data_IF_264200096193
#
_entry.id   IF_264200096193
#
_cell.length_a   1.000
_cell.length_b   1.000
_cell.length_c   1.000
_cell.angle_alpha   90.00
_cell.angle_beta   90.00
_cell.angle_gamma   90.00
#
_symmetry.space_group_name_H-M   'P 1'
#
loop_
_entity.id
_entity.type
_entity.pdbx_description
1 polymer ?
#
# COMPACT_ATOMS: atom_id res chain seq x y z
N UNK A 1 46.00 -10.51 68.06
CA UNK A 1 44.12 -10.41 67.83
C UNK A 1 43.70 -8.81 67.42
N UNK A 2 43.62 -9.09 65.77
CA UNK A 2 43.40 -7.87 65.66
C UNK A 2 41.71 -7.91 65.07
N UNK A 3 40.92 -6.71 65.55
CA UNK A 3 39.34 -6.78 65.27
C UNK A 3 39.44 -5.71 64.27
N UNK A 4 38.65 -7.13 62.75
CA UNK A 4 38.23 -5.74 61.88
C UNK A 4 36.99 -5.29 62.04
N UNK A 5 37.07 -3.93 61.31
CA UNK A 5 35.88 -2.77 61.32
C UNK A 5 34.75 -3.26 60.16
N UNK A 6 33.74 -3.49 59.90
CA UNK A 6 32.84 -3.45 58.81
C UNK A 6 32.82 -2.03 58.85
N UNK A 7 32.71 -1.07 57.63
CA UNK A 7 32.46 -0.25 57.33
C UNK A 7 31.07 -0.59 56.47
N UNK A 8 29.63 -0.12 56.60
CA UNK A 8 28.75 -0.24 55.96
C UNK A 8 28.16 1.10 55.24
N UNK A 9 28.40 1.19 53.85
CA UNK A 9 27.86 2.47 53.08
C UNK A 9 26.73 2.15 52.74
N UNK A 10 26.11 3.22 53.08
CA UNK A 10 24.15 3.35 52.80
C UNK A 10 23.80 4.38 51.85
N UNK A 11 23.65 3.99 50.75
CA UNK A 11 23.54 4.60 49.50
C UNK A 11 22.17 5.76 49.61
N UNK A 12 21.91 6.89 49.26
CA UNK A 12 20.85 7.77 49.21
C UNK A 12 19.68 7.43 47.98
N UNK A 13 18.39 7.32 48.83
CA UNK A 13 17.22 7.01 48.40
C UNK A 13 16.92 8.15 47.26
N UNK A 14 16.69 7.56 45.99
CA UNK A 14 16.50 8.65 44.79
C UNK A 14 15.03 8.22 44.42
N UNK A 15 13.70 8.29 45.44
CA UNK A 15 12.40 8.60 44.61
C UNK A 15 11.67 9.87 44.01
N UNK A 16 12.19 11.02 44.19
CA UNK A 16 11.56 12.32 44.54
C UNK A 16 12.05 12.97 42.70
N UNK A 17 12.18 12.47 41.73
CA UNK A 17 12.49 12.88 40.80
C UNK A 17 11.86 12.98 40.09
N UNK A 18 11.22 11.26 40.11
CA UNK A 18 10.32 10.59 38.88
C UNK A 18 9.09 10.81 39.41
N UNK A 19 8.48 11.24 40.66
CA UNK A 19 7.37 11.36 40.64
C UNK A 19 6.95 12.99 40.19
N UNK A 20 7.49 13.98 40.13
CA UNK A 20 7.65 14.79 39.89
C UNK A 20 7.64 15.46 38.17
N UNK A 21 8.08 14.95 37.84
CA UNK A 21 8.37 14.80 36.30
C UNK A 21 6.82 14.10 35.32
N UNK A 22 6.06 12.81 36.17
CA UNK A 22 5.01 12.55 35.81
C UNK A 22 3.53 13.44 36.00
N UNK A 23 3.64 14.01 37.27
CA UNK A 23 2.79 15.06 37.72
C UNK A 23 2.86 16.42 36.07
N UNK A 24 3.73 16.15 36.31
CA UNK A 24 4.04 17.87 35.16
C UNK A 24 3.37 17.25 33.21
N UNK A 25 3.02 16.45 33.02
CA UNK A 25 2.86 15.78 31.87
C UNK A 25 1.65 15.35 31.85
N UNK A 26 0.75 14.98 33.17
CA UNK A 26 -0.61 14.98 33.16
C UNK A 26 -1.37 15.64 33.39
N UNK A 27 -1.42 16.70 33.30
CA UNK A 27 -1.61 18.45 32.67
C UNK A 27 -2.22 18.95 31.75
N UNK A 28 -1.49 18.56 30.71
CA UNK A 28 -1.61 18.75 28.96
C UNK A 28 -2.36 17.58 28.14
N UNK A 29 -2.69 16.69 28.83
CA UNK A 29 -3.98 15.74 27.96
C UNK A 29 -5.19 17.39 28.20
N UNK A 30 -5.54 18.21 27.54
CA UNK A 30 -6.47 18.43 26.38
C UNK A 30 -6.14 17.29 25.45
N UNK A 31 -7.62 16.44 25.59
CA UNK A 31 -7.99 15.48 24.67
C UNK A 31 -8.82 16.55 23.59
N UNK A 32 -7.61 17.22 22.36
CA UNK A 32 -8.28 17.83 21.03
C UNK A 32 -8.83 16.55 20.81
N UNK A 33 -10.01 16.14 20.53
CA UNK A 33 -10.67 15.28 19.55
C UNK A 33 -10.33 15.88 18.17
N UNK A 34 -9.56 14.61 17.71
CA UNK A 34 -9.56 14.65 16.30
C UNK A 34 -10.97 14.93 15.54
N UNK A 35 -11.52 16.10 15.23
CA UNK A 35 -13.05 16.81 14.55
C UNK A 35 -12.33 16.42 13.21
N UNK A 36 -13.05 15.65 12.32
CA UNK A 36 -12.80 15.43 11.14
C UNK A 36 -12.81 16.59 10.49
N UNK A 37 -13.51 17.73 11.09
CA UNK A 37 -13.97 19.23 11.15
C UNK A 37 -12.63 20.01 10.70
N UNK A 38 -11.23 19.59 11.77
CA UNK A 38 -10.19 20.33 11.28
C UNK A 38 -9.46 19.59 10.16
N UNK A 39 -10.34 19.40 9.30
CA UNK A 39 -9.50 18.83 7.57
C UNK A 39 -10.62 19.63 6.77
N UNK A 40 -11.70 20.35 7.70
CA UNK A 40 -11.95 21.53 6.60
C UNK A 40 -11.60 22.74 6.05
N UNK A 41 -10.99 23.10 7.44
CA UNK A 41 -9.94 24.45 7.39
C UNK A 41 -9.45 24.86 5.51
N UNK A 42 -9.98 25.74 5.28
CA UNK A 42 -9.75 26.44 4.31
C UNK A 42 -8.39 27.24 4.43
N UNK A 43 -7.18 26.06 3.63
CA UNK A 43 -6.02 26.74 3.86
C UNK A 43 -6.08 27.27 1.94
N UNK A 44 -6.61 28.73 1.66
CA UNK A 44 -7.06 29.25 0.56
C UNK A 44 -5.61 29.66 0.34
N UNK A 45 -4.05 29.69 1.11
CA UNK A 45 -2.60 29.58 0.54
C UNK A 45 -2.71 28.93 -0.67
N UNK A 46 -3.17 29.15 -1.93
CA UNK A 46 -2.58 28.90 -3.01
C UNK A 46 -0.95 28.89 -3.30
N UNK A 47 -0.56 27.40 -2.78
CA UNK A 47 1.34 27.80 -3.38
C UNK A 47 1.30 27.64 -4.75
N UNK A 48 1.54 29.09 -5.32
CA UNK A 48 1.51 28.87 -6.83
C UNK A 48 2.12 27.62 -7.37
N UNK A 49 1.27 26.73 -7.26
CA UNK A 49 1.91 25.51 -8.32
C UNK A 49 2.41 25.59 -9.32
N UNK A 50 3.83 26.01 -9.59
CA UNK A 50 4.55 25.92 -10.92
C UNK A 50 4.02 24.52 -11.92
N UNK A 51 3.49 24.83 -12.85
CA UNK A 51 2.95 23.87 -13.37
C UNK A 51 4.28 22.74 -13.61
N UNK A 52 4.10 21.59 -12.95
CA UNK A 52 5.25 20.09 -12.92
C UNK A 52 5.58 20.01 -14.56
N UNK A 53 6.28 20.88 -15.29
CA UNK A 53 6.58 20.92 -16.42
C UNK A 53 7.66 19.28 -16.99
N UNK A 54 7.03 18.27 -15.81
CA UNK A 54 7.81 16.94 -15.80
C UNK A 54 7.06 15.81 -16.55
N UNK A 55 7.36 15.75 -17.85
CA UNK A 55 6.99 14.66 -18.56
C UNK A 55 6.78 13.07 -17.81
N UNK A 56 5.47 12.90 -17.53
CA UNK A 56 5.51 11.74 -16.49
C UNK A 56 5.52 10.75 -17.66
N UNK A 57 5.40 10.71 -18.81
CA UNK A 57 5.34 9.61 -19.32
C UNK A 57 6.92 9.23 -19.45
N UNK A 58 7.99 9.98 -19.73
CA UNK A 58 9.27 9.79 -19.34
C UNK A 58 9.80 8.96 -18.73
N UNK A 59 8.49 8.46 -17.78
CA UNK A 59 9.17 7.88 -16.06
C UNK A 59 8.26 6.56 -16.42
N UNK A 60 6.93 6.20 -17.29
CA UNK A 60 6.57 5.26 -17.16
C UNK A 60 6.78 3.68 -17.30
N UNK A 61 7.94 3.57 -18.49
CA UNK A 61 8.82 2.95 -18.30
C UNK A 61 9.75 2.29 -17.64
N UNK A 62 10.38 3.42 -16.93
CA UNK A 62 10.36 2.79 -15.40
C UNK A 62 9.96 2.02 -13.85
N UNK A 63 8.54 2.81 -14.32
CA UNK A 63 7.34 2.70 -13.45
C UNK A 63 7.43 1.07 -13.18
N UNK A 64 7.28 0.86 -15.02
CA UNK A 64 6.76 -0.49 -15.36
C UNK A 64 7.52 -1.77 -15.03
N UNK A 65 8.95 -1.56 -15.36
CA UNK A 65 10.01 -2.39 -15.20
C UNK A 65 10.91 -2.43 -13.70
N UNK A 66 10.67 -1.26 -13.06
CA UNK A 66 11.12 -1.46 -11.61
C UNK A 66 10.53 -0.26 -10.34
N UNK A 67 9.28 0.11 -10.60
CA UNK A 67 8.80 0.30 -9.79
C UNK A 67 7.76 -0.70 -8.75
N UNK A 68 6.61 -0.05 -7.76
CA UNK A 68 6.40 -0.63 -7.14
C UNK A 68 4.66 -0.14 -7.19
N UNK A 69 3.82 -0.84 -6.40
CA UNK A 69 2.19 -0.52 -6.47
C UNK A 69 2.15 1.18 -6.01
N UNK A 70 3.33 1.98 -5.37
CA UNK A 70 3.03 2.58 -4.61
C UNK A 70 3.73 3.90 -5.66
N UNK A 71 4.58 4.02 -6.63
CA UNK A 71 4.98 4.61 -7.55
C UNK A 71 4.24 4.89 -9.19
N UNK A 72 3.41 3.79 -9.39
CA UNK A 72 2.33 3.86 -10.17
C UNK A 72 1.44 5.31 -10.03
N UNK A 73 0.87 5.88 -8.48
CA UNK A 73 0.21 7.01 -8.21
C UNK A 73 1.26 8.11 -8.83
N UNK A 74 2.56 7.99 -8.77
CA UNK A 74 3.32 9.09 -9.60
C UNK A 74 2.80 9.66 -10.78
N UNK A 75 2.27 8.66 -11.75
CA UNK A 75 1.81 8.76 -13.05
C UNK A 75 0.63 9.56 -13.13
N UNK A 76 -0.23 9.49 -11.77
CA UNK A 76 -1.64 9.66 -12.26
C UNK A 76 -2.09 10.66 -11.63
N UNK A 77 -1.51 11.07 -10.63
CA UNK A 77 -2.09 12.23 -9.40
C UNK A 77 -0.88 14.00 -9.83
N UNK A 78 -1.75 14.57 -10.19
CA UNK A 78 -1.39 15.76 -9.90
C UNK A 78 0.05 16.37 -9.13
N UNK A 79 -0.72 16.41 -7.85
CA UNK A 79 -0.18 16.36 -6.53
C UNK A 79 1.29 15.55 -6.34
N UNK A 80 1.62 14.73 -7.17
CA UNK A 80 3.10 13.98 -6.83
C UNK A 80 4.41 15.07 -7.98
N UNK A 81 5.24 15.96 -7.09
CA UNK A 81 6.50 16.35 -8.20
C UNK A 81 7.34 14.88 -7.85
N UNK A 82 8.07 15.31 -9.22
CA UNK A 82 9.24 13.91 -9.40
C UNK A 82 10.41 14.73 -9.48
N UNK A 83 11.39 13.45 -8.62
CA UNK A 83 12.74 14.27 -8.46
C UNK A 83 13.43 13.11 -9.34
N UNK A 84 14.45 13.26 -10.33
CA UNK A 84 14.82 12.37 -10.72
C UNK A 84 16.61 13.38 -10.92
N UNK A 85 17.61 11.90 -10.26
CA UNK A 85 18.72 12.03 -10.27
C UNK A 85 19.59 12.98 -11.60
N UNK A 86 20.49 14.16 -11.75
CA UNK A 86 20.76 14.29 -12.80
C UNK A 86 21.88 13.24 -13.65
N UNK A 87 22.40 12.21 -12.91
CA UNK A 87 23.38 11.45 -13.47
C UNK A 87 22.82 9.97 -12.72
N UNK A 88 23.10 8.78 -13.18
CA UNK A 88 23.22 7.37 -12.27
C UNK A 88 24.02 7.54 -10.81
N UNK A 89 23.42 7.26 -10.03
CA UNK A 89 23.98 7.38 -8.67
C UNK A 89 24.13 5.08 -8.91
N UNK A 90 25.53 5.03 -8.63
CA UNK A 90 26.28 3.92 -8.38
C UNK A 90 25.80 2.99 -7.02
N UNK A 91 24.94 1.63 -7.13
CA UNK A 91 25.22 0.87 -8.07
C UNK A 91 24.15 0.76 -8.71
N UNK A 92 23.35 1.67 -9.27
CA UNK A 92 22.09 2.00 -10.30
C UNK A 92 22.65 2.34 -11.49
N UNK A 93 22.25 1.39 -12.30
CA UNK A 93 22.52 1.84 -13.99
C UNK A 93 21.69 2.98 -14.56
N UNK A 94 20.91 3.49 -14.12
CA UNK A 94 20.32 4.78 -14.26
C UNK A 94 20.37 5.71 -13.04
N UNK A 95 19.92 6.87 -13.84
CA UNK A 95 19.39 8.23 -13.10
C UNK A 95 18.22 7.87 -11.81
N UNK A 96 18.66 7.52 -10.42
CA UNK A 96 17.31 7.08 -9.58
C UNK A 96 15.89 8.39 -9.55
N UNK A 97 14.72 8.06 -9.29
CA UNK A 97 13.30 8.66 -9.49
C UNK A 97 13.10 8.52 -8.18
N UNK A 98 12.47 9.86 -8.06
CA UNK A 98 11.42 9.80 -6.48
C UNK A 98 9.94 10.36 -6.95
N UNK A 99 8.87 10.10 -6.65
CA UNK A 99 7.56 10.82 -6.55
C UNK A 99 7.97 11.50 -4.96
N UNK A 100 7.14 12.39 -4.93
CA UNK A 100 7.13 13.08 -3.57
C UNK A 100 5.54 14.08 -3.83
N UNK A 101 5.07 14.83 -2.36
CA UNK A 101 3.86 15.46 -2.13
C UNK A 101 4.85 16.63 -1.18
N UNK A 102 4.59 17.72 -1.33
CA UNK A 102 4.46 18.69 -0.17
C UNK A 102 3.59 19.41 0.35
N UNK A 103 3.64 19.44 1.66
CA UNK A 103 2.16 19.92 2.05
C UNK A 103 3.47 21.31 3.47
N UNK A 104 3.37 22.46 3.58
CA UNK A 104 4.07 23.09 4.18
C UNK A 104 5.42 22.91 4.23
N UNK A 105 6.20 22.57 5.49
CA UNK A 105 7.57 22.39 5.96
C UNK A 105 7.30 20.70 5.14
N UNK A 106 6.39 19.84 5.42
CA UNK A 106 6.98 18.78 5.00
C UNK A 106 6.79 18.26 3.78
N UNK A 107 7.79 17.50 3.59
CA UNK A 107 8.01 16.59 2.33
C UNK A 107 7.64 15.05 2.21
N UNK A 108 6.59 14.36 1.46
CA UNK A 108 6.31 13.08 1.60
C UNK A 108 6.77 12.38 0.58
N UNK A 109 7.89 11.85 0.65
CA UNK A 109 8.28 11.08 -0.48
C UNK A 109 7.63 9.57 -0.35
N UNK A 110 6.97 9.16 -1.33
CA UNK A 110 5.78 7.62 -1.96
C UNK A 110 6.65 6.94 -2.11
N UNK A 111 6.26 6.07 -1.85
CA UNK A 111 6.99 4.66 -2.36
C UNK A 111 8.47 4.61 -2.21
N UNK A 112 9.51 3.96 -2.71
CA UNK A 112 10.67 3.59 -2.89
C UNK A 112 11.18 4.48 -3.90
N UNK A 113 12.58 5.18 -3.74
CA UNK A 113 12.69 5.51 -5.26
C UNK A 113 13.20 4.45 -6.51
N UNK A 114 12.85 4.93 -7.77
CA UNK A 114 13.12 3.50 -8.79
C UNK A 114 14.36 3.61 -9.01
N UNK A 115 15.45 2.37 -8.42
CA UNK A 115 16.74 2.39 -8.69
C UNK A 115 16.98 0.94 -9.71
N UNK A 116 18.01 0.68 -10.57
CA UNK A 116 17.91 -0.71 -11.14
C UNK A 116 18.44 -1.92 -10.32
N UNK A 117 18.48 -1.70 -8.59
CA UNK A 117 19.30 -2.98 -8.06
C UNK A 117 18.64 -1.96 -6.44
N UNK A 118 18.38 -2.58 -5.44
CA UNK A 118 17.93 -2.63 -4.19
C UNK A 118 19.32 -1.62 -3.89
N UNK A 119 20.46 -2.16 -3.76
CA UNK A 119 21.97 -1.52 -3.26
C UNK A 119 22.24 -0.33 -3.60
N UNK A 120 21.58 0.58 -4.31
CA UNK A 120 22.00 1.67 -4.57
C UNK A 120 20.41 2.37 -3.59
N UNK A 121 19.65 2.14 -2.74
CA UNK A 121 18.14 2.59 -2.66
C UNK A 121 19.09 3.71 -1.44
N UNK A 122 20.10 3.21 -0.45
CA UNK A 122 20.59 4.23 0.36
C UNK A 122 21.09 5.71 -0.58
N UNK A 123 22.01 5.52 -0.97
CA UNK A 123 22.84 6.64 -1.83
C UNK A 123 21.32 7.45 -2.64
N UNK A 124 20.56 6.33 -3.42
CA UNK A 124 19.33 7.70 -3.79
C UNK A 124 18.66 7.91 -2.56
N UNK A 125 18.35 7.87 -1.06
CA UNK A 125 17.70 8.29 -0.26
C UNK A 125 18.53 9.29 -0.08
N UNK A 126 20.21 9.32 0.17
CA UNK A 126 21.22 10.54 0.77
C UNK A 126 20.63 11.37 -0.25
N UNK A 127 20.80 11.31 -1.46
CA UNK A 127 20.69 11.98 -2.63
C UNK A 127 19.47 12.94 -2.77
N UNK A 128 18.12 12.64 -2.87
CA UNK A 128 17.24 13.04 -2.32
C UNK A 128 16.92 13.60 -1.51
N UNK A 129 17.08 13.64 0.07
CA UNK A 129 17.35 14.38 1.45
C UNK A 129 18.17 15.58 1.37
N UNK A 130 19.59 15.32 0.24
CA UNK A 130 20.28 16.32 0.08
C UNK A 130 19.39 17.72 -0.91
N UNK A 131 18.86 17.24 -1.93
CA UNK A 131 18.24 17.82 -3.27
C UNK A 131 17.11 18.67 -2.26
N UNK A 132 16.13 18.41 -1.80
CA UNK A 132 15.52 18.60 -0.53
C UNK A 132 15.40 19.64 0.40
N UNK A 133 16.68 19.50 0.89
CA UNK A 133 17.63 20.31 1.73
C UNK A 133 17.89 21.40 1.16
N UNK A 134 18.15 21.13 -0.06
CA UNK A 134 18.58 22.46 -1.04
C UNK A 134 17.96 23.33 -1.35
N UNK A 135 16.82 23.41 -1.62
CA UNK A 135 15.61 23.80 -1.90
C UNK A 135 15.33 24.81 -0.37
N UNK A 136 14.77 23.75 0.93
CA UNK A 136 14.95 24.68 1.73
C UNK A 136 15.40 23.79 3.04
N UNK A 137 16.96 24.41 3.75
CA UNK A 137 16.41 23.78 4.84
C UNK A 137 15.36 23.59 5.95
N UNK A 138 14.60 24.43 6.06
CA UNK A 138 13.24 23.99 6.96
C UNK A 138 12.43 22.49 6.33
N UNK A 139 12.54 22.33 5.49
CA UNK A 139 11.53 21.04 4.93
C UNK A 139 12.05 20.05 5.51
N UNK A 140 11.12 18.75 6.24
CA UNK A 140 11.21 18.24 6.83
C UNK A 140 10.92 16.41 5.55
N UNK A 141 11.56 15.75 5.58
CA UNK A 141 11.53 14.31 4.67
C UNK A 141 10.77 13.53 6.02
N UNK A 142 9.93 12.69 5.10
CA UNK A 142 9.31 11.84 5.32
C UNK A 142 9.00 10.72 4.11
N UNK A 143 9.31 9.05 4.99
CA UNK A 143 8.79 8.36 3.33
C UNK A 143 8.03 7.53 3.83
N UNK A 144 7.09 7.26 3.09
CA UNK A 144 5.67 6.58 3.04
C UNK A 144 5.51 5.77 2.11
N UNK A 145 5.37 4.40 2.68
CA UNK A 145 4.68 3.62 1.68
C UNK A 145 5.77 2.63 0.92
N UNK A 146 7.07 2.60 2.35
CA UNK A 146 8.59 2.02 1.74
C UNK A 146 8.08 0.36 1.61
N UNK A 147 9.17 -0.55 0.98
CA UNK A 147 9.05 -1.76 1.76
C UNK A 147 10.34 -2.17 2.40
N UNK A 148 10.40 -3.18 2.46
CA UNK A 148 11.47 -3.85 3.87
C UNK A 148 13.30 -3.27 3.67
N UNK A 149 13.10 -3.30 2.08
CA UNK A 149 14.52 -3.31 1.87
C UNK A 149 15.10 -1.29 1.82
N UNK A 150 13.86 -0.49 1.70
CA UNK A 150 14.02 0.63 2.01
C UNK A 150 14.30 1.01 3.25
N UNK A 151 13.04 0.60 4.02
CA UNK A 151 13.25 0.65 5.85
C UNK A 151 14.39 0.17 6.31
N UNK A 152 15.04 -1.16 5.78
CA UNK A 152 16.67 -1.04 6.32
C UNK A 152 17.45 0.10 6.06
N UNK A 153 17.19 0.42 4.51
CA UNK A 153 18.32 1.56 4.14
C UNK A 153 18.12 2.49 5.09
N UNK A 154 16.67 2.98 5.58
CA UNK A 154 16.34 4.44 6.25
C UNK A 154 16.98 4.17 7.66
N UNK A 155 16.36 2.91 8.22
CA UNK A 155 16.59 2.76 9.47
C UNK A 155 17.43 2.20 10.02
N UNK A 156 18.49 0.89 9.35
CA UNK A 156 19.57 0.55 10.06
C UNK A 156 20.89 1.76 9.41
N UNK A 157 21.26 2.12 7.93
CA UNK A 157 21.97 2.92 7.67
C UNK A 157 22.13 4.54 7.77
N UNK A 158 20.96 4.95 8.19
CA UNK A 158 20.48 6.67 7.81
C UNK A 158 20.16 6.68 9.43
N UNK A 159 19.90 6.02 10.31
CA UNK A 159 19.41 6.31 11.80
C UNK A 159 18.04 6.57 12.35
N UNK A 160 17.31 6.39 10.79
CA UNK A 160 16.06 7.25 11.04
C UNK A 160 15.04 5.87 11.86
N UNK A 161 13.88 6.67 12.44
CA UNK A 161 12.87 5.75 13.06
C UNK A 161 11.62 5.31 12.15
N UNK A 162 11.60 3.97 12.31
CA UNK A 162 10.55 3.35 11.02
C UNK A 162 9.56 2.77 11.86
N UNK A 163 8.76 2.43 11.01
CA UNK A 163 7.18 1.76 11.74
C UNK A 163 6.51 1.34 10.47
N UNK A 164 6.00 0.55 10.87
CA UNK A 164 5.05 -0.53 10.25
C UNK A 164 3.58 -0.24 10.88
N UNK A 165 2.69 0.23 9.73
CA UNK A 165 1.21 0.67 9.61
C UNK A 165 0.44 0.44 8.66
N UNK A 166 1.43 0.08 7.46
CA UNK A 166 1.08 -0.28 6.35
C UNK A 166 1.32 -2.14 5.61
N UNK A 167 0.14 -2.31 5.05
CA UNK A 167 0.46 -3.56 4.49
C UNK A 167 0.55 -3.27 2.49
N UNK A 168 1.24 -4.15 2.05
CA UNK A 168 1.02 -4.06 0.70
C UNK A 168 0.00 -5.43 0.67
N UNK A 169 -1.16 -5.69 0.06
CA UNK A 169 -2.14 -6.84 -0.65
C UNK A 169 -1.74 -7.54 -1.82
N UNK A 170 -0.60 -8.51 -1.84
CA UNK A 170 -0.30 -9.10 -2.54
C UNK A 170 -1.42 -10.66 -2.96
N UNK A 171 -1.27 -11.07 -4.13
CA UNK A 171 -2.06 -12.38 -4.30
C UNK A 171 -1.25 -13.07 -5.02
N UNK A 172 -1.12 -14.59 -5.01
CA UNK A 172 -0.61 -15.51 -5.86
C UNK A 172 -1.78 -15.87 -6.76
N UNK A 173 -2.01 -15.66 -8.01
CA UNK A 173 -3.12 -16.24 -9.26
C UNK A 173 -3.62 -17.42 -8.63
N UNK A 174 -2.17 -18.42 -8.82
CA UNK A 174 -2.77 -19.88 -9.20
C UNK A 174 -3.02 -20.26 -7.46
N UNK A 175 -3.10 -19.71 -6.78
CA UNK A 175 -3.27 -20.14 -4.97
C UNK A 175 -5.18 -19.97 -4.85
N UNK A 176 -5.25 -18.59 -5.51
CA UNK A 176 -6.94 -18.20 -5.65
C UNK A 176 -7.52 -19.10 -6.60
N UNK A 177 -7.06 -19.97 -7.71
CA UNK A 177 -7.87 -20.51 -8.55
C UNK A 177 -7.98 -22.10 -7.54
N UNK A 178 -6.69 -22.74 -7.07
CA UNK A 178 -6.75 -23.59 -6.50
C UNK A 178 -7.92 -23.90 -5.26
N UNK A 179 -7.73 -22.63 -4.38
CA UNK A 179 -9.00 -22.76 -3.98
C UNK A 179 -10.42 -22.54 -4.37
N UNK A 180 -10.48 -21.41 -5.26
CA UNK A 180 -11.80 -21.53 -5.57
C UNK A 180 -12.12 -23.47 -6.83
N UNK A 181 -11.32 -23.88 -7.60
CA UNK A 181 -11.66 -24.77 -7.74
C UNK A 181 -11.79 -25.97 -6.94
N UNK A 182 -11.30 -26.04 -5.88
CA UNK A 182 -11.27 -27.20 -4.82
C UNK A 182 -12.55 -27.66 -4.72
N UNK A 183 -12.71 -29.11 -4.57
CA UNK A 183 -14.57 -29.14 -4.62
C UNK A 183 -14.69 -29.34 -2.50
N UNK A 184 -15.88 -28.82 -3.05
CA UNK A 184 -16.62 -28.74 -1.65
C UNK A 184 -16.70 -29.81 -0.49
N UNK A 185 -16.06 -30.00 0.61
CA UNK A 185 -15.40 -30.95 1.26
C UNK A 185 -17.11 -31.47 1.47
N UNK A 186 -18.36 -32.39 1.28
CA UNK A 186 -19.03 -32.71 1.57
C UNK A 186 -18.34 -33.60 3.05
N UNK A 187 -19.13 -33.44 4.38
CA UNK A 187 -18.97 -34.11 5.11
C UNK A 187 -19.60 -35.49 5.11
N UNK A 188 -18.70 -36.36 5.08
CA UNK A 188 -19.78 -38.13 4.96
C UNK A 188 -19.70 -38.07 6.58
N UNK A 189 -20.85 -38.50 6.69
CA UNK A 189 -21.21 -38.82 7.59
C UNK A 189 -20.67 -40.07 8.65
N UNK A 190 -19.65 -39.83 9.19
CA UNK A 190 -18.85 -40.89 10.13
C UNK A 190 -17.41 -40.43 10.40
N UNK A 191 -16.72 -39.47 9.34
CA UNK A 191 -15.40 -39.20 9.93
C UNK A 191 -15.39 -38.16 10.86
N UNK A 192 -14.61 -38.76 12.28
CA UNK A 192 -13.92 -37.70 13.41
C UNK A 192 -14.09 -36.08 13.02
N UNK A 193 -14.69 -35.31 12.91
CA UNK A 193 -14.19 -33.93 12.20
C UNK A 193 -12.99 -33.38 13.40
N UNK A 194 -12.18 -33.18 13.07
CA UNK A 194 -11.05 -32.20 13.43
C UNK A 194 -11.86 -31.14 13.85
N UNK A 195 -11.88 -30.75 15.22
CA UNK A 195 -11.90 -29.57 15.26
C UNK A 195 -11.32 -28.07 14.41
N UNK A 196 -12.09 -27.42 13.72
CA UNK A 196 -11.37 -26.26 12.72
C UNK A 196 -11.00 -25.36 14.05
N UNK A 197 -9.70 -24.61 13.70
CA UNK A 197 -9.65 -22.91 14.78
C UNK A 197 -10.43 -22.18 14.06
N UNK A 198 -10.76 -21.51 15.17
CA UNK A 198 -11.01 -20.04 14.74
C UNK A 198 -11.16 -19.69 13.13
N UNK A 199 -9.98 -19.50 12.96
CA UNK A 199 -9.37 -18.94 11.47
C UNK A 199 -9.66 -19.90 10.87
N UNK A 200 -9.70 -20.85 10.35
CA UNK A 200 -9.81 -22.26 9.83
C UNK A 200 -11.19 -21.87 9.20
N UNK A 201 -12.42 -21.71 10.37
CA UNK A 201 -13.72 -21.89 9.57
C UNK A 201 -14.04 -20.05 9.82
N UNK A 202 -13.47 -18.83 9.98
CA UNK A 202 -13.19 -17.76 9.09
C UNK A 202 -13.28 -17.81 7.81
N UNK A 203 -11.69 -18.13 7.46
CA UNK A 203 -11.45 -18.70 5.78
C UNK A 203 -12.06 -19.32 5.25
N UNK A 204 -12.90 -20.50 5.61
CA UNK A 204 -13.81 -21.38 4.97
C UNK A 204 -15.43 -20.55 4.51
N UNK A 205 -15.77 -19.62 5.30
CA UNK A 205 -16.44 -18.88 5.33
C UNK A 205 -16.45 -17.66 4.38
N UNK A 206 -15.10 -17.02 4.14
CA UNK A 206 -14.90 -15.86 3.37
C UNK A 206 -14.84 -17.00 1.78
N UNK A 207 -14.00 -18.10 1.91
CA UNK A 207 -13.81 -18.90 -0.01
C UNK A 207 -15.57 -19.29 -0.29
N UNK A 208 -16.22 -19.74 0.65
CA UNK A 208 -17.74 -19.80 0.13
C UNK A 208 -18.50 -18.42 0.18
N UNK A 209 -18.64 -17.39 0.15
CA UNK A 209 -18.84 -16.00 -0.19
C UNK A 209 -17.86 -16.00 -1.67
N UNK A 210 -16.78 -15.77 -1.59
CA UNK A 210 -16.49 -15.48 -2.96
C UNK A 210 -17.08 -16.65 -3.76
N UNK A 211 -16.83 -17.96 -3.64
CA UNK A 211 -17.76 -18.74 -4.77
C UNK A 211 -19.56 -18.83 -5.03
N UNK A 212 -19.97 -18.42 -3.91
CA UNK A 212 -21.53 -18.29 -4.16
C UNK A 212 -21.85 -16.28 -4.64
N UNK A 213 -20.29 -15.95 -4.77
CA UNK A 213 -20.52 -14.11 -5.54
C UNK A 213 -20.32 -14.57 -7.19
N UNK A 214 -19.47 -15.59 -7.07
CA UNK A 214 -19.37 -16.12 -8.32
C UNK A 214 -20.49 -16.59 -9.06
N UNK A 215 -21.11 -17.76 -8.35
CA UNK A 215 -22.09 -18.36 -9.23
C UNK A 215 -23.15 -17.03 -9.31
N UNK A 216 -23.31 -16.54 -8.17
CA UNK A 216 -24.64 -15.21 -8.58
C UNK A 216 -24.74 -14.12 -10.02
N UNK A 217 -23.33 -14.01 -10.02
CA UNK A 217 -22.47 -13.06 -11.47
C UNK A 217 -23.04 -13.92 -12.68
N UNK A 218 -22.72 -15.49 -12.70
CA UNK A 218 -23.02 -16.34 -13.55
C UNK A 218 -24.45 -16.81 -13.59
N UNK A 219 -24.96 -16.81 -13.24
CA UNK A 219 -26.57 -16.54 -13.39
C UNK A 219 -27.48 -15.36 -13.66
N UNK A 220 -26.85 -14.62 -13.14
CA UNK A 220 -27.24 -13.43 -13.61
C UNK A 220 -27.09 -13.21 -15.30
N UNK A 221 -26.13 -13.95 -16.09
CA UNK A 221 -25.81 -13.93 -17.46
C UNK A 221 -24.61 -12.95 -17.66
N UNK A 222 -23.66 -12.59 -16.45
CA UNK A 222 -22.48 -11.85 -16.68
C UNK A 222 -21.27 -12.68 -17.35
N UNK A 223 -21.04 -12.13 -18.34
CA UNK A 223 -19.39 -12.68 -18.92
C UNK A 223 -18.55 -11.59 -18.60
N UNK A 224 -16.77 -12.58 -18.85
CA UNK A 224 -16.00 -11.65 -18.44
C UNK A 224 -14.81 -12.26 -19.36
N UNK A 225 -13.76 -11.15 -19.40
CA UNK A 225 -12.72 -11.46 -20.56
C UNK A 225 -11.90 -10.38 -20.91
N UNK A 226 -10.52 -10.63 -21.44
CA UNK A 226 -10.08 -10.00 -21.42
C UNK A 226 -10.14 -8.99 -22.95
N UNK A 227 -9.51 -7.67 -22.79
CA UNK A 227 -9.88 -6.97 -24.19
C UNK A 227 -8.49 -7.03 -24.90
N UNK A 228 -8.56 -7.37 -25.54
CA UNK A 228 -7.52 -7.96 -26.82
C UNK A 228 -7.95 -6.95 -28.35
N UNK A 229 -7.11 -5.85 -27.90
CA UNK A 229 -7.01 -4.82 -29.56
C UNK A 229 -7.46 -3.90 -28.79
N UNK A 230 -8.23 -2.85 -29.84
CA UNK A 230 -8.33 -1.63 -29.07
C UNK A 230 -10.03 -1.47 -29.40
N UNK A 231 -10.58 -0.70 -28.15
CA UNK A 231 -11.89 -1.32 -27.69
C UNK A 231 -12.78 -0.37 -28.27
N UNK A 232 -14.04 -0.48 -29.03
CA UNK A 232 -15.25 0.21 -29.97
C UNK A 232 -15.22 1.52 -29.28
N UNK A 233 -15.79 2.79 -29.80
CA UNK A 233 -16.24 3.69 -29.51
C UNK A 233 -16.87 3.77 -28.52
N UNK A 234 -18.48 3.19 -29.23
CA UNK A 234 -19.41 3.07 -28.30
C UNK A 234 -19.12 2.07 -26.50
N UNK A 235 -17.98 1.20 -26.77
CA UNK A 235 -17.71 0.57 -25.39
C UNK A 235 -16.81 1.15 -24.42
N UNK A 236 -15.72 2.42 -24.77
CA UNK A 236 -15.44 3.55 -24.18
C UNK A 236 -16.47 4.06 -23.88
N UNK A 237 -17.19 4.89 -24.39
CA UNK A 237 -18.32 6.23 -24.02
C UNK A 237 -18.89 5.46 -22.69
N UNK A 238 -19.37 3.97 -23.12
CA UNK A 238 -20.14 3.67 -21.71
C UNK A 238 -19.22 3.28 -20.46
N UNK A 239 -17.97 2.86 -20.68
CA UNK A 239 -17.01 2.56 -19.78
C UNK A 239 -17.17 4.16 -18.91
N UNK A 240 -16.67 5.32 -19.53
CA UNK A 240 -16.78 6.11 -18.99
C UNK A 240 -17.87 7.08 -18.02
N UNK A 241 -19.08 6.45 -19.23
CA UNK A 241 -19.74 6.96 -18.15
C UNK A 241 -20.04 6.04 -17.03
N UNK A 242 -20.36 4.88 -17.03
CA UNK A 242 -20.48 3.64 -16.28
C UNK A 242 -19.27 4.20 -14.56
N UNK A 243 -17.90 4.77 -15.16
CA UNK A 243 -17.22 5.42 -14.25
C UNK A 243 -17.44 6.75 -13.50
N UNK A 244 -18.13 7.51 -14.63
CA UNK A 244 -18.50 8.30 -13.46
C UNK A 244 -19.67 8.53 -12.61
N UNK A 245 -20.50 7.71 -13.18
CA UNK A 245 -22.01 7.52 -12.43
C UNK A 245 -21.25 6.09 -11.01
N UNK A 246 -20.39 5.46 -11.35
CA UNK A 246 -19.74 5.01 -9.82
C UNK A 246 -18.98 6.16 -8.98
N UNK A 247 -18.43 6.81 -9.45
CA UNK A 247 -17.88 8.13 -8.78
C UNK A 247 -18.86 8.81 -8.16
N UNK A 248 -20.05 9.23 -8.37
CA UNK A 248 -21.30 10.29 -7.99
C UNK A 248 -21.59 9.27 -6.70
N UNK A 249 -21.84 8.09 -6.74
CA UNK A 249 -22.22 7.02 -5.80
C UNK A 249 -21.57 6.80 -4.87
N UNK A 250 -20.62 7.04 -4.39
CA UNK A 250 -19.48 7.11 -3.32
C UNK A 250 -19.18 8.18 -2.59
N UNK A 251 -19.62 7.69 -1.41
CA UNK A 251 -20.28 8.59 -0.42
C UNK A 251 -18.38 8.58 0.60
N UNK A 252 -18.15 9.79 1.61
CA UNK A 252 -17.23 9.50 2.60
C UNK A 252 -16.13 10.14 1.99
N UNK A 253 -15.12 9.96 2.74
CA UNK A 253 -13.49 10.81 2.41
C UNK A 253 -12.98 9.46 1.77
N UNK A 254 -12.16 10.65 1.19
CA UNK A 254 -11.77 9.77 -0.56
C UNK A 254 -10.28 10.16 0.29
N UNK A 255 -9.25 9.42 1.34
CA UNK A 255 -7.93 9.24 1.06
C UNK A 255 -7.42 8.39 -0.07
N UNK A 256 -6.11 8.89 -0.79
CA UNK A 256 -5.47 8.00 -1.27
C UNK A 256 -6.31 7.56 -2.92
N UNK A 257 -7.52 8.29 -3.14
CA UNK A 257 -8.37 7.74 -4.23
C UNK A 257 -8.04 7.74 -5.64
N UNK A 258 -7.88 6.45 -5.93
CA UNK A 258 -7.20 5.99 -7.35
C UNK A 258 -8.04 7.19 -8.59
N UNK A 259 -7.03 7.82 -9.20
CA UNK A 259 -7.81 8.51 -10.28
C UNK A 259 -8.66 7.51 -11.14
N UNK A 260 -9.61 7.61 -12.02
CA UNK A 260 -10.04 6.99 -12.65
C UNK A 260 -9.64 7.71 -14.59
N UNK A 261 -8.75 7.65 -14.69
CA UNK A 261 -7.99 7.97 -15.75
C UNK A 261 -7.83 6.90 -16.65
N UNK A 262 -8.36 5.58 -17.46
CA UNK A 262 -8.65 4.16 -17.03
C UNK A 262 -7.53 4.31 -18.53
N UNK A 263 -7.49 5.10 -19.59
CA UNK A 263 -6.81 5.14 -20.62
C UNK A 263 -5.08 5.73 -20.65
N UNK A 264 -4.91 6.18 -19.21
CA UNK A 264 -3.44 6.62 -19.16
C UNK A 264 -2.57 5.44 -19.64
N UNK A 265 -1.26 5.38 -20.08
CA UNK A 265 -0.76 4.83 -19.89
C UNK A 265 -0.76 3.54 -20.51
N UNK A 266 -1.69 3.28 -21.76
CA UNK A 266 -1.86 2.02 -22.18
C UNK A 266 -1.04 1.08 -22.58
N UNK A 267 0.03 1.12 -22.59
CA UNK A 267 1.10 0.26 -22.59
C UNK A 267 1.29 -0.71 -22.28
N UNK A 268 1.49 -0.44 -21.08
CA UNK A 268 1.68 -1.08 -19.60
C UNK A 268 0.66 -1.15 -18.82
N UNK A 269 -0.54 -1.46 -19.36
CA UNK A 269 -2.11 -1.90 -18.93
C UNK A 269 -2.88 -2.92 -19.35
N UNK A 270 -3.00 -3.75 -18.48
CA UNK A 270 -4.25 -4.48 -19.35
C UNK A 270 -5.90 -4.76 -18.70
N UNK A 271 -6.93 -4.39 -19.40
CA UNK A 271 -8.11 -4.78 -19.12
C UNK A 271 -8.62 -5.64 -19.22
N UNK A 272 -9.47 -5.94 -18.17
CA UNK A 272 -10.84 -7.07 -18.29
C UNK A 272 -12.12 -6.10 -18.36
N UNK A 273 -13.07 -7.01 -18.92
CA UNK A 273 -14.39 -5.96 -18.89
C UNK A 273 -15.34 -7.20 -18.35
N UNK A 274 -15.94 -6.67 -17.92
CA UNK A 274 -17.60 -7.31 -17.38
C UNK A 274 -18.75 -7.10 -18.42
N UNK A 275 -19.21 -8.22 -18.95
CA UNK A 275 -20.40 -7.58 -19.92
C UNK A 275 -21.81 -8.27 -19.07
N UNK A 276 -22.84 -7.82 -19.60
CA UNK A 276 -24.13 -8.44 -19.20
C UNK A 276 -25.15 -9.04 -20.24
N UNK A 277 -25.81 -9.50 -20.08
CA UNK A 277 -26.32 -10.37 -21.00
C UNK A 277 -26.97 -10.29 -22.51
N UNK A 278 -26.84 -8.99 -22.96
CA UNK A 278 -26.88 -8.00 -23.84
C UNK A 278 -25.87 -7.66 -24.60
N UNK A 279 -24.66 -8.03 -23.94
CA UNK A 279 -23.01 -8.10 -24.48
C UNK A 279 -22.42 -6.10 -24.15
N UNK A 280 -23.27 -6.06 -23.03
CA UNK A 280 -22.91 -4.24 -22.65
C UNK A 280 -22.21 -4.19 -21.66
N UNK A 281 -21.04 -3.85 -21.66
CA UNK A 281 -19.90 -3.11 -20.55
C UNK A 281 -20.55 -3.40 -19.40
N UNK A 282 -20.87 -3.98 -17.92
CA UNK A 282 -20.52 -3.06 -16.39
C UNK A 282 -19.98 -3.03 -15.82
N UNK A 283 -18.83 -3.77 -15.96
CA UNK A 283 -17.78 -3.20 -14.71
C UNK A 283 -16.68 -3.50 -15.82
N UNK A 284 -15.26 -2.84 -15.21
CA UNK A 284 -13.67 -2.69 -16.01
C UNK A 284 -12.97 -3.14 -14.68
N UNK A 285 -12.04 -4.39 -14.67
CA UNK A 285 -10.86 -4.21 -14.06
C UNK A 285 -9.17 -3.57 -14.95
N UNK A 286 -8.28 -3.11 -14.29
CA UNK A 286 -6.97 -2.69 -15.14
C UNK A 286 -6.17 -2.79 -14.12
N UNK A 287 -5.55 -3.40 -14.92
CA UNK A 287 -4.43 -4.37 -14.32
C UNK A 287 -3.24 -3.35 -14.85
N UNK A 288 -2.19 -2.50 -13.90
CA UNK A 288 -1.24 -1.73 -14.32
C UNK A 288 0.43 -2.78 -13.92
N UNK A 289 1.02 -3.17 -15.35
CA UNK A 289 2.05 -3.43 -14.65
C UNK A 289 2.99 -2.87 -14.20
N UNK A 290 4.07 -3.86 -12.94
CA UNK A 290 4.83 -3.31 -11.94
C UNK A 290 5.99 -4.37 -12.31
N UNK A 291 6.90 -4.09 -12.06
CA UNK A 291 8.45 -5.08 -11.54
C UNK A 291 8.87 -5.41 -10.35
N UNK A 292 7.97 -5.81 -9.15
CA UNK A 292 8.69 -6.44 -7.84
C UNK A 292 9.84 -6.56 -8.00
N UNK A 293 11.17 -6.67 -7.99
CA UNK A 293 12.54 -6.69 -8.19
C UNK A 293 12.35 -7.60 -7.25
N UNK A 294 13.01 -9.19 -7.88
CA UNK A 294 13.00 -9.91 -6.52
C UNK A 294 13.84 -9.61 -5.74
N UNK A 295 13.62 -9.32 -4.38
CA UNK A 295 14.26 -8.67 -3.55
C UNK A 295 15.16 -10.34 -3.12
N UNK A 296 16.72 -10.53 -2.89
CA UNK A 296 17.81 -11.76 -2.83
C UNK A 296 16.63 -12.16 -1.45
N UNK A 297 16.17 -14.05 -1.32
CA UNK A 297 15.46 -14.31 -0.50
C UNK A 297 15.85 -13.83 0.84
N UNK A 298 15.28 -13.28 1.67
CA UNK A 298 15.79 -13.06 3.26
C UNK A 298 16.17 -14.82 3.79
N UNK A 299 16.90 -14.76 4.74
CA UNK A 299 16.52 -16.43 4.71
C UNK A 299 15.72 -16.69 5.61
N UNK A 300 14.85 -16.09 6.48
CA UNK A 300 14.28 -16.27 8.06
C UNK A 300 12.60 -15.28 7.54
N UNK A 301 11.85 -15.47 6.49
CA UNK A 301 10.31 -14.69 6.74
C UNK A 301 9.86 -16.63 5.44
N UNK A 302 8.86 -16.79 6.33
CA UNK A 302 8.06 -17.90 5.69
C UNK A 302 7.46 -16.96 4.57
N UNK A 303 7.43 -15.87 4.13
CA UNK A 303 7.20 -15.09 3.16
C UNK A 303 8.11 -15.65 1.54
N UNK A 304 9.29 -16.66 1.54
CA UNK A 304 10.06 -16.63 0.88
C UNK A 304 9.51 -17.25 -0.51
N UNK A 305 7.93 -17.31 -0.53
CA UNK A 305 6.95 -17.89 -1.55
C UNK A 305 6.81 -16.85 -2.55
N UNK A 306 7.01 -15.91 -2.67
CA UNK A 306 6.55 -14.75 -2.86
C UNK A 306 7.78 -13.91 -4.08
N UNK A 307 8.86 -13.90 -3.44
CA UNK A 307 10.01 -13.86 -3.85
C UNK A 307 10.71 -14.78 -4.66
N UNK A 308 10.70 -14.63 -5.97
CA UNK A 308 11.66 -15.77 -6.86
C UNK A 308 12.24 -16.91 -6.58
N UNK A 309 11.48 -18.05 -6.78
CA UNK A 309 12.09 -19.45 -6.52
C UNK A 309 12.99 -19.43 -7.92
N UNK A 310 14.50 -19.59 -7.21
CA UNK A 310 15.72 -19.74 -8.55
C UNK A 310 15.38 -20.37 -10.01
N UNK A 311 14.33 -21.00 -9.91
CA UNK A 311 13.75 -22.00 -10.73
C UNK A 311 12.96 -20.99 -12.32
N UNK A 312 12.59 -19.75 -11.68
CA UNK A 312 11.74 -19.05 -12.48
C UNK A 312 12.23 -17.75 -12.59
N UNK A 313 13.08 -17.43 -13.80
CA UNK A 313 14.16 -16.02 -14.03
C UNK A 313 13.39 -14.69 -14.23
N UNK A 314 11.86 -15.26 -14.55
CA UNK A 314 10.95 -13.62 -14.92
C UNK A 314 10.05 -13.89 -14.03
N UNK A 315 10.21 -12.91 -13.27
CA UNK A 315 9.35 -12.22 -12.07
C UNK A 315 8.08 -11.08 -12.91
N UNK A 316 6.80 -10.81 -13.12
CA UNK A 316 5.97 -10.41 -13.50
C UNK A 316 4.89 -9.54 -12.30
N UNK A 317 4.86 -8.57 -12.03
CA UNK A 317 3.98 -8.23 -11.15
C UNK A 317 3.09 -7.34 -11.69
N UNK A 318 1.67 -7.16 -11.66
CA UNK A 318 0.30 -6.24 -12.13
C UNK A 318 -0.03 -5.46 -10.68
N UNK A 319 -0.63 -4.85 -10.62
CA UNK A 319 -1.42 -4.18 -9.77
C UNK A 319 -2.65 -3.90 -10.53
N UNK A 320 -3.71 -4.48 -9.77
CA UNK A 320 -4.80 -3.85 -9.78
C UNK A 320 -5.33 -2.50 -9.26
N UNK A 321 -4.97 -1.82 -10.56
CA UNK A 321 -5.19 -0.30 -10.80
C UNK A 321 -6.13 0.11 -10.14
N UNK A 322 -7.68 -0.57 -11.10
CA UNK A 322 -9.24 -0.14 -10.90
C UNK A 322 -9.62 -1.29 -10.96
N UNK A 323 -10.89 -1.79 -10.15
CA UNK A 323 -11.60 -2.88 -10.23
C UNK A 323 -13.42 -2.00 -9.92
N UNK A 324 -13.51 -2.06 -10.93
CA UNK A 324 -15.52 -1.12 -11.05
C UNK A 324 -16.36 -1.73 -11.73
N UNK A 325 -17.46 -2.21 -10.52
CA UNK A 325 -18.71 -2.34 -11.43
C UNK A 325 -19.76 -1.15 -11.40
N UNK A 326 -19.97 -0.85 -12.41
CA UNK A 326 -21.19 0.46 -12.50
C UNK A 326 -21.80 -0.16 -11.42
N UNK A 327 -22.98 1.20 -11.32
CA UNK A 327 -23.79 1.24 -10.30
C UNK A 327 -25.22 -0.35 -10.35
N UNK A 328 -25.62 -0.59 -12.40
CA UNK A 328 -26.90 -1.77 -12.36
C UNK A 328 -26.03 -2.94 -11.93
N UNK A 329 -24.87 -2.69 -11.78
CA UNK A 329 -23.86 -4.05 -12.29
C UNK A 329 -24.46 -5.06 -11.45
N UNK A 330 -25.15 -6.92 -12.06
CA UNK A 330 -25.33 -7.73 -10.94
C UNK A 330 -24.56 -8.13 -9.65
N UNK A 331 -24.90 -8.41 -8.43
CA UNK A 331 -23.87 -8.57 -7.24
C UNK A 331 -22.90 -9.89 -7.44
N UNK A 332 -21.83 -9.73 -7.13
CA UNK A 332 -20.57 -10.57 -7.49
C UNK A 332 -19.78 -10.54 -8.56
N UNK A 333 -20.24 -9.21 -9.69
CA UNK A 333 -19.62 -9.10 -10.98
C UNK A 333 -18.83 -8.50 -10.79
N UNK A 334 -18.06 -7.79 -9.52
CA UNK A 334 -16.28 -7.57 -9.21
C UNK A 334 -15.45 -8.64 -9.02
N UNK A 335 -16.04 -9.61 -7.89
CA UNK A 335 -15.15 -10.30 -7.90
C UNK A 335 -15.25 -11.65 -9.37
N UNK A 336 -16.01 -12.21 -10.20
CA UNK A 336 -16.10 -12.55 -11.18
C UNK A 336 -15.20 -11.69 -12.40
N UNK A 337 -14.81 -10.60 -12.47
CA UNK A 337 -14.23 -10.03 -13.52
C UNK A 337 -12.68 -10.64 -12.69
N UNK A 338 -12.27 -9.85 -11.26
CA UNK A 338 -11.36 -10.33 -10.69
C UNK A 338 -10.75 -11.83 -11.06
N UNK A 339 -11.29 -12.40 -10.65
CA UNK A 339 -11.30 -14.20 -10.61
C UNK A 339 -10.78 -14.37 -11.82
N UNK A 340 -11.46 -14.21 -13.25
CA UNK A 340 -11.26 -13.83 -14.49
C UNK A 340 -9.85 -13.50 -14.88
N UNK A 341 -9.10 -12.56 -14.68
CA UNK A 341 -7.79 -12.34 -14.51
C UNK A 341 -7.13 -12.80 -13.64
N UNK A 342 -7.00 -12.90 -12.39
CA UNK A 342 -6.27 -13.85 -12.31
C UNK A 342 -6.02 -15.21 -12.66
N UNK A 343 -7.17 -15.85 -13.34
CA UNK A 343 -7.15 -17.11 -14.31
C UNK A 343 -6.49 -16.71 -15.53
N UNK A 344 -6.76 -15.88 -15.91
CA UNK A 344 -6.05 -15.76 -17.19
C UNK A 344 -4.28 -15.30 -16.90
N UNK A 345 -3.79 -14.52 -15.84
CA UNK A 345 -2.59 -14.74 -15.29
C UNK A 345 -1.82 -16.21 -15.12
N UNK A 346 -2.70 -16.79 -14.21
CA UNK A 346 -2.52 -18.27 -13.77
C UNK A 346 -2.16 -19.54 -15.53
N UNK A 347 -2.94 -19.24 -16.26
CA UNK A 347 -2.51 -19.37 -17.41
C UNK A 347 -1.22 -19.79 -18.31
N UNK A 348 -1.15 -18.39 -17.79
CA UNK A 348 -0.02 -17.51 -18.92
C UNK A 348 1.27 -17.86 -17.50
N UNK A 349 1.11 -17.92 -16.29
CA UNK A 349 2.75 -18.17 -16.11
C UNK A 349 3.20 -19.62 -16.04
N UNK A 350 2.43 -20.54 -16.52
CA UNK A 350 2.94 -21.62 -16.67
C UNK A 350 3.70 -21.40 -17.94
N UNK A 351 4.37 -20.67 -18.61
CA UNK A 351 4.46 -20.65 -20.31
C UNK A 351 5.40 -19.39 -19.87
N UNK A 352 5.34 -18.34 -19.26
CA UNK A 352 5.73 -17.02 -19.06
C UNK A 352 6.90 -17.11 -18.25
N UNK A 353 6.70 -17.64 -17.07
CA UNK A 353 7.05 -17.34 -15.37
C UNK A 353 6.19 -16.94 -14.49
N UNK A 354 6.68 -16.76 -13.36
CA UNK A 354 5.33 -16.74 -12.28
C UNK A 354 4.96 -15.06 -12.27
N UNK A 355 3.62 -14.70 -12.08
CA UNK A 355 2.77 -13.53 -11.66
C UNK A 355 2.59 -13.51 -10.38
N UNK A 356 2.63 -12.25 -10.32
CA UNK A 356 1.72 -11.61 -9.06
C UNK A 356 0.90 -10.92 -8.90
N UNK A 357 0.07 -10.44 -8.20
CA UNK A 357 -1.43 -9.31 -8.26
C UNK A 357 -1.37 -8.63 -7.36
N UNK A 358 -1.18 -7.11 -6.79
CA UNK A 358 -1.61 -7.05 -5.39
C UNK A 358 -2.76 -5.83 -5.73
N UNK A 359 -3.20 -5.78 -4.66
CA UNK A 359 -4.44 -4.68 -4.49
C UNK A 359 -3.61 -3.39 -4.29
N UNK A 360 -2.15 -2.98 -4.38
CA UNK A 360 -1.64 -2.07 -3.34
C UNK A 360 -2.04 -2.01 -2.02
N UNK A 361 -1.75 -0.49 -1.69
CA UNK A 361 -1.59 -0.47 0.08
C UNK A 361 -2.91 -0.51 0.98
N UNK A 362 -2.77 -0.96 1.92
CA UNK A 362 -4.17 -1.19 3.36
C UNK A 362 -3.59 -0.58 4.40
N UNK A 363 -4.25 -0.34 5.00
CA UNK A 363 -4.06 0.13 6.79
C UNK A 363 -3.85 -1.34 7.41
N UNK A 364 -2.77 -1.07 8.44
CA UNK A 364 -2.56 -2.15 9.25
C UNK A 364 -3.62 -2.48 10.38
N UNK A 365 -4.08 -3.30 10.90
CA UNK A 365 -4.12 -2.86 12.10
C UNK A 365 -4.24 -2.07 13.79
N UNK A 366 -2.73 -2.45 13.43
CA UNK A 366 -1.79 -1.89 14.50
C UNK A 366 -0.66 -1.17 14.05
N UNK A 367 0.10 0.05 14.48
CA UNK A 367 1.55 0.32 14.63
C UNK A 367 2.43 0.01 15.55
N UNK A 368 3.60 -0.63 14.59
CA UNK A 368 4.32 -1.62 15.35
C UNK A 368 5.73 -0.40 14.49
N UNK A 369 6.69 -0.07 15.98
CA UNK A 369 7.35 0.54 15.97
C UNK A 369 9.21 -0.91 15.67
N UNK A 370 9.90 -0.52 14.49
CA UNK A 370 10.87 -1.13 13.97
C UNK A 370 12.25 -1.20 14.43
N UNK A 371 12.40 0.32 14.06
CA UNK A 371 14.07 0.72 13.83
C UNK A 371 13.56 1.73 14.72
N UNK A 372 14.99 2.41 15.97
CA UNK A 372 14.43 3.53 16.27
C UNK A 372 14.03 4.38 17.09
N UNK A 373 12.74 3.83 17.36
CA UNK A 373 11.55 4.48 18.11
C UNK A 373 11.20 3.45 19.22
N UNK A 374 10.96 3.98 20.19
CA UNK A 374 10.97 3.53 21.68
C UNK A 374 10.56 4.45 22.55
N UNK A 375 9.90 3.75 23.86
CA UNK A 375 8.85 4.73 24.95
C UNK A 375 7.59 5.54 24.56
N UNK A 376 7.57 6.67 25.15
CA UNK A 376 6.72 7.45 25.02
C UNK A 376 5.92 8.10 23.82
N UNK A 377 7.41 8.20 22.75
CA UNK A 377 7.03 8.32 21.09
C UNK A 377 5.66 7.56 20.75
N UNK A 378 5.67 5.84 21.02
CA UNK A 378 5.23 4.97 20.32
C UNK A 378 4.06 4.91 20.77
N UNK A 379 3.64 5.60 21.87
CA UNK A 379 2.08 5.10 22.91
C UNK A 379 1.53 6.29 21.70
N UNK A 380 1.95 8.01 21.67
CA UNK A 380 1.67 8.64 21.42
C UNK A 380 0.89 8.39 19.51
N UNK A 381 2.32 7.88 19.01
CA UNK A 381 1.80 7.99 17.41
C UNK A 381 1.02 6.81 17.38
N UNK A 382 0.97 5.57 18.03
CA UNK A 382 -0.02 4.58 18.19
C UNK A 382 -1.68 4.75 17.85
N UNK A 383 -1.88 5.75 19.26
CA UNK A 383 -3.30 6.36 19.75
C UNK A 383 -3.66 7.41 18.57
N UNK A 384 -2.80 8.23 17.87
CA UNK A 384 -3.13 8.92 16.57
C UNK A 384 -3.56 8.17 15.72
N UNK A 385 -2.33 6.94 15.32
CA UNK A 385 -2.96 6.28 14.25
C UNK A 385 -4.43 5.19 14.06
N UNK A 386 -4.42 4.74 15.35
CA UNK A 386 -5.99 4.22 15.63
C UNK A 386 -7.24 4.95 15.29
N UNK A 387 -6.67 6.07 16.16
CA UNK A 387 -8.02 7.25 15.41
C UNK A 387 -8.23 7.26 14.03
N UNK A 388 -6.95 7.71 13.20
CA UNK A 388 -7.19 8.12 11.85
C UNK A 388 -7.66 7.05 10.81
N UNK A 389 -7.00 5.82 11.13
CA UNK A 389 -7.49 4.72 10.29
C UNK A 389 -9.09 3.93 10.82
N UNK A 390 -9.53 4.27 11.97
CA UNK A 390 -10.74 4.32 11.92
C UNK A 390 -12.09 5.22 11.28
N UNK A 391 -11.48 6.30 11.50
CA UNK A 391 -12.31 7.51 11.28
C UNK A 391 -12.35 7.33 9.78
N UNK A 392 -11.49 7.31 8.99
CA UNK A 392 -11.35 7.47 7.74
C UNK A 392 -11.92 5.84 7.18
N UNK A 393 -12.15 4.76 7.28
CA UNK A 393 -12.84 3.79 6.97
C UNK A 393 -11.61 3.06 6.26
N UNK A 394 -10.59 3.24 6.43
CA UNK A 394 -9.44 2.64 5.71
C UNK A 394 -9.54 0.75 5.75
N UNK A 395 -9.85 0.57 7.40
CA UNK A 395 -9.97 -0.89 7.15
C UNK A 395 -11.10 -1.79 6.61
N UNK A 396 -11.93 -0.97 6.44
CA UNK A 396 -13.53 -1.72 5.52
C UNK A 396 -12.76 -2.27 4.32
N UNK A 397 -11.84 -1.89 3.79
CA UNK A 397 -11.04 -2.83 2.37
C UNK A 397 -10.55 -4.13 2.32
N UNK A 398 -10.26 -4.30 3.50
CA UNK A 398 -10.02 -5.66 4.06
C UNK A 398 -10.24 -6.59 3.86
N UNK A 399 -11.68 -6.64 4.09
CA UNK A 399 -12.66 -7.89 4.22
C UNK A 399 -13.13 -8.08 2.40
N UNK A 400 -12.87 -6.86 1.70
CA UNK A 400 -13.09 -8.26 0.31
C UNK A 400 -11.57 -8.33 0.08
N UNK A 401 -10.33 -7.94 0.68
CA UNK A 401 -9.30 -8.37 -0.57
C UNK A 401 -9.09 -9.80 -0.06
N UNK A 402 -9.45 -10.21 1.38
CA UNK A 402 -9.44 -11.29 2.05
C UNK A 402 -10.23 -12.32 1.07
N UNK A 403 -10.96 -11.99 -0.04
CA UNK A 403 -12.08 -13.12 -0.35
C UNK A 403 -10.70 -13.70 -1.81
N UNK A 404 -9.43 -13.58 -1.96
CA UNK A 404 -8.91 -13.41 -2.22
C UNK A 404 -7.57 -13.52 -2.46
N UNK A 405 -7.74 -14.49 -0.92
CA UNK A 405 -6.20 -15.13 -0.75
C UNK A 405 -4.75 -14.33 -0.75
N UNK A 406 -5.06 -12.41 -0.42
CA UNK A 406 -4.17 -11.89 -0.46
C UNK A 406 -3.05 -12.23 1.14
N UNK A 407 -1.94 -11.98 0.67
CA UNK A 407 -0.61 -12.27 1.75
C UNK A 407 -0.19 -10.75 2.05
N UNK A 408 -0.17 -10.37 3.56
CA UNK A 408 -0.05 -8.79 3.80
C UNK A 408 1.11 -8.84 4.27
N UNK A 409 2.24 -8.11 2.81
CA UNK A 409 3.51 -7.73 3.14
C UNK A 409 3.87 -6.42 3.89
N UNK A 410 4.58 -6.60 4.78
CA UNK A 410 4.52 -5.12 5.39
C UNK A 410 5.29 -3.83 4.72
N UNK A 411 4.36 -3.24 5.17
CA UNK A 411 5.53 -1.62 4.18
C UNK A 411 5.33 -0.59 5.68
N UNK A 412 6.10 0.50 5.28
CA UNK A 412 7.31 1.15 6.51
C UNK A 412 6.53 2.58 6.26
N UNK A 413 6.44 3.27 7.58
CA UNK A 413 6.91 5.07 6.99
C UNK A 413 7.81 5.23 8.04
N UNK A 414 9.02 5.75 7.53
CA UNK A 414 10.44 6.76 7.87
C UNK A 414 10.41 7.72 8.17
N UNK A 415 11.38 8.21 9.22
CA UNK A 415 11.19 9.56 8.93
C UNK A 415 12.49 9.89 10.05
N UNK A 416 12.99 11.05 10.19
CA UNK A 416 14.50 11.42 11.24
C UNK A 416 14.05 11.60 12.73
N UNK A 417 14.88 11.46 13.61
CA UNK A 417 15.05 11.24 14.98
C UNK A 417 14.14 12.89 15.47
N UNK A 418 14.04 13.85 14.61
CA UNK A 418 13.43 15.10 15.42
C UNK A 418 12.45 15.15 14.90
N UNK A 419 11.19 14.57 14.41
CA UNK A 419 9.69 13.48 14.95
C UNK A 419 9.14 14.04 14.01
N UNK A 420 8.21 12.98 13.84
CA UNK A 420 6.62 12.39 12.99
C UNK A 420 5.65 13.08 13.71
N UNK A 421 5.18 14.04 14.19
CA UNK A 421 3.98 14.05 15.69
C UNK A 421 2.97 14.31 14.76
N UNK A 422 2.12 14.60 15.78
CA UNK A 422 0.56 14.95 14.70
C UNK A 422 0.43 15.83 13.61
N UNK A 423 1.00 17.12 13.67
CA UNK A 423 1.36 18.12 12.93
C UNK A 423 1.69 17.01 11.48
N UNK A 424 2.87 16.68 11.35
CA UNK A 424 3.25 15.48 10.44
C UNK A 424 1.74 14.51 9.87
N UNK A 425 1.45 13.94 10.53
CA UNK A 425 0.26 12.97 10.27
C UNK A 425 -1.01 13.48 9.97
N UNK A 426 -0.89 15.12 10.12
CA UNK A 426 -2.29 16.29 9.48
C UNK A 426 -1.80 16.50 8.12
N UNK A 427 -0.48 16.49 8.30
CA UNK A 427 0.13 17.33 6.87
C UNK A 427 -0.02 16.35 5.87
N UNK A 428 0.38 14.71 6.30
CA UNK A 428 -0.18 13.83 5.17
C UNK A 428 -1.41 13.43 4.93
N UNK A 429 -2.27 13.21 5.74
CA UNK A 429 -3.78 13.40 5.35
C UNK A 429 -4.42 14.66 4.82
N UNK A 430 -3.80 15.83 4.57
CA UNK A 430 -4.56 17.19 3.84
C UNK A 430 -3.20 16.73 2.90
N UNK A 431 -2.62 16.33 2.19
CA UNK A 431 -1.75 16.35 1.03
C UNK A 431 -2.18 14.84 0.27
N UNK A 432 -2.95 13.90 0.87
CA UNK A 432 -3.66 12.79 0.21
C UNK A 432 -4.80 13.43 -0.23
N UNK A 433 -5.33 14.23 0.31
CA UNK A 433 -7.04 14.38 0.27
C UNK A 433 -6.69 15.45 -1.43
N UNK A 434 -8.05 15.51 -2.21
CA UNK A 434 -8.16 16.29 -3.25
C UNK A 434 -8.85 17.27 -3.16
#
# INVERSE_FOLDING_TARGET
MSATAVMTSSAPNTPQIQSLRLKAFAADETTEELSLDALEDDDTSEETVTPDTFDRNSISELVASHGSSSSTAWLEFSRYKIWQASKPIAPSTFAPVQGYMRKGNWVFAWGNPIVSTPDALEAAARAFVQYISSLDSKLKVVWVCVDQAMERALGEMLGWSTVHCIYEDVIDPRRVIEVVDAPEKKNKRGEETKKLSKEEKEHQEIIKDLKKNLRRAEKAGVTTGEVVGELSEEDRVTIEKGIDDWKKHRHGIQIASTTMVPWLDKEHRRYWLARDAKNKPIAILILTKINAQPHAPTPDTSLSYMHGHPEHPHHISYQIKNAVSFPDAPKGTSEKLIYSALRDLDREQTQLGRYTVTFGISAANSMVPTHNLSGWKVHTLSNTYNKVAKSTGLLNRLEFRKKFESIHEPMFVCYPEDGFGLDGVMALLKALRK
#
